data_IF_025257283894
#
_entry.id   IF_025257283894
#
_cell.length_a   1.000
_cell.length_b   1.000
_cell.length_c   1.000
_cell.angle_alpha   90.00
_cell.angle_beta   90.00
_cell.angle_gamma   90.00
#
_symmetry.space_group_name_H-M   'P 1'
#
loop_
_entity.id
_entity.type
_entity.pdbx_description
1 polymer ?
#
# COMPACT_ATOMS: atom_id res chain seq x y z
N UNK A 1 26.53 7.41 -20.85
CA UNK A 1 26.61 6.45 -20.67
C UNK A 1 26.59 5.94 -19.30
N UNK A 2 25.12 5.42 -18.80
CA UNK A 2 24.54 5.55 -17.73
C UNK A 2 24.71 4.13 -16.83
N UNK A 3 25.80 3.83 -15.36
CA UNK A 3 26.11 2.44 -14.73
C UNK A 3 24.58 2.40 -14.42
N UNK A 4 24.32 0.96 -14.97
CA UNK A 4 23.61 -0.09 -14.46
C UNK A 4 24.22 -1.11 -13.61
N UNK A 5 23.44 -0.90 -12.38
CA UNK A 5 23.74 -1.15 -10.61
C UNK A 5 22.97 -2.37 -10.73
N UNK A 6 23.40 -3.74 -11.58
CA UNK A 6 22.04 -4.98 -11.12
C UNK A 6 23.39 -6.37 -9.70
N UNK A 7 22.14 -6.18 -9.11
CA UNK A 7 22.70 -6.79 -8.06
C UNK A 7 21.59 -8.26 -7.43
N UNK A 8 22.61 -9.09 -8.16
CA UNK A 8 22.05 -10.30 -7.32
C UNK A 8 23.12 -11.44 -7.67
N UNK A 9 23.85 -12.10 -7.12
CA UNK A 9 24.72 -13.03 -6.79
C UNK A 9 23.89 -14.27 -6.04
N UNK A 10 24.31 -15.63 -6.76
CA UNK A 10 24.00 -17.17 -6.21
C UNK A 10 22.61 -17.44 -6.99
N UNK A 11 22.41 -17.22 -7.82
CA UNK A 11 21.19 -17.73 -8.76
C UNK A 11 21.64 -18.30 -10.42
N UNK A 12 21.01 -19.05 -11.04
CA UNK A 12 21.23 -19.02 -12.98
C UNK A 12 19.94 -18.61 -13.19
N UNK A 13 20.02 -17.94 -14.23
CA UNK A 13 19.25 -17.58 -14.95
C UNK A 13 19.06 -18.05 -16.49
N UNK A 14 17.63 -18.55 -16.24
CA UNK A 14 17.50 -18.85 -18.05
C UNK A 14 16.15 -17.51 -19.00
N UNK A 15 17.13 -16.99 -19.77
CA UNK A 15 15.65 -16.45 -20.62
C UNK A 15 15.17 -17.10 -21.95
N UNK A 16 13.93 -17.72 -21.76
CA UNK A 16 12.80 -18.20 -22.67
C UNK A 16 11.90 -17.53 -23.04
N UNK A 17 11.76 -18.64 -23.60
CA UNK A 17 10.09 -18.51 -24.58
C UNK A 17 8.87 -19.55 -24.15
N UNK A 18 7.77 -19.00 -24.02
CA UNK A 18 6.73 -20.00 -23.66
C UNK A 18 6.74 -20.99 -24.85
N UNK A 19 6.45 -22.45 -24.56
CA UNK A 19 6.32 -23.20 -25.32
C UNK A 19 7.53 -23.87 -26.24
N UNK A 20 8.82 -23.39 -25.83
CA UNK A 20 9.76 -23.65 -26.61
C UNK A 20 10.86 -24.74 -25.29
N UNK A 21 10.42 -26.20 -26.58
CA UNK A 21 10.96 -27.32 -25.88
C UNK A 21 12.55 -27.61 -25.25
N UNK A 22 13.41 -26.68 -25.65
CA UNK A 22 14.57 -26.67 -25.43
C UNK A 22 15.01 -26.15 -24.02
N UNK A 23 13.88 -25.06 -23.96
CA UNK A 23 13.65 -24.09 -22.95
C UNK A 23 13.38 -24.95 -21.44
N UNK A 24 12.30 -25.76 -21.62
CA UNK A 24 12.29 -26.71 -20.38
C UNK A 24 13.32 -27.90 -19.97
N UNK A 25 13.47 -28.18 -20.97
CA UNK A 25 14.81 -29.52 -20.98
C UNK A 25 16.13 -28.84 -20.32
N UNK A 26 16.25 -27.70 -20.47
CA UNK A 26 17.48 -26.85 -20.03
C UNK A 26 17.14 -26.34 -18.75
N UNK A 27 15.67 -25.83 -17.83
CA UNK A 27 15.11 -25.60 -16.90
C UNK A 27 15.62 -27.28 -15.95
N UNK A 28 14.73 -28.09 -16.65
CA UNK A 28 14.69 -29.93 -15.91
C UNK A 28 16.40 -30.13 -15.25
N UNK A 29 17.42 -29.53 -16.60
CA UNK A 29 18.34 -30.15 -16.00
C UNK A 29 18.77 -29.35 -14.98
N UNK A 30 19.17 -27.86 -14.79
CA UNK A 30 19.47 -27.31 -14.08
C UNK A 30 18.56 -27.58 -12.23
N UNK A 31 17.44 -27.63 -12.16
CA UNK A 31 16.51 -28.51 -11.30
C UNK A 31 17.31 -29.17 -10.69
N UNK A 32 17.86 -30.20 -11.95
CA UNK A 32 18.29 -31.95 -11.22
C UNK A 32 19.84 -31.06 -10.03
N UNK A 33 20.44 -30.28 -10.74
CA UNK A 33 21.40 -30.01 -9.82
C UNK A 33 21.57 -29.24 -8.56
N UNK A 34 20.10 -28.67 -8.60
CA UNK A 34 19.72 -27.95 -7.10
C UNK A 34 20.58 -26.99 -6.77
N UNK A 35 20.53 -25.84 -7.89
CA UNK A 35 20.44 -24.39 -8.18
C UNK A 35 19.44 -24.03 -8.37
N UNK A 36 19.60 -22.70 -7.55
CA UNK A 36 17.90 -21.62 -7.68
C UNK A 36 18.54 -21.00 -9.09
N UNK A 37 17.17 -21.30 -10.01
CA UNK A 37 17.01 -20.94 -10.99
C UNK A 37 15.84 -19.96 -11.22
N UNK A 38 16.29 -18.50 -12.17
CA UNK A 38 15.22 -17.58 -12.23
C UNK A 38 15.01 -17.85 -13.36
N UNK A 39 13.86 -17.98 -14.29
CA UNK A 39 13.28 -17.92 -15.39
C UNK A 39 12.52 -16.75 -15.82
N UNK A 40 12.90 -16.63 -17.44
CA UNK A 40 12.55 -14.91 -17.81
C UNK A 40 11.89 -15.51 -18.96
N UNK A 41 10.61 -15.18 -19.25
CA UNK A 41 10.28 -14.97 -20.31
C UNK A 41 10.56 -13.95 -21.57
N UNK A 42 11.39 -13.75 -21.91
CA UNK A 42 11.70 -13.36 -23.46
C UNK A 42 10.57 -13.07 -24.80
N UNK A 43 9.82 -13.53 -24.76
CA UNK A 43 8.83 -13.13 -25.96
C UNK A 43 7.59 -12.14 -25.87
N UNK A 44 7.61 -12.02 -24.27
CA UNK A 44 6.75 -10.92 -24.37
C UNK A 44 7.55 -9.72 -24.35
N UNK A 45 8.90 -9.47 -24.28
CA UNK A 45 9.68 -8.54 -24.22
C UNK A 45 11.02 -8.25 -25.31
N UNK A 46 10.09 -7.40 -26.52
CA UNK A 46 11.24 -7.32 -27.20
C UNK A 46 12.91 -6.45 -27.66
N UNK A 47 12.79 -6.00 -26.34
CA UNK A 47 13.72 -4.71 -26.25
C UNK A 47 14.52 -5.70 -25.54
N UNK A 48 14.14 -6.15 -24.02
CA UNK A 48 15.30 -7.50 -23.58
C UNK A 48 15.54 -8.25 -24.51
N UNK A 49 15.10 -8.80 -25.91
CA UNK A 49 15.62 -9.96 -26.65
C UNK A 49 16.49 -9.07 -27.37
N UNK A 50 16.20 -7.87 -28.07
CA UNK A 50 17.45 -7.16 -28.17
C UNK A 50 18.77 -6.64 -27.92
N UNK A 51 18.30 -6.28 -26.42
CA UNK A 51 19.31 -6.41 -25.32
C UNK A 51 20.23 -7.69 -25.21
N UNK A 52 19.59 -8.77 -25.04
CA UNK A 52 20.15 -10.17 -25.01
C UNK A 52 20.74 -10.75 -25.91
N UNK A 53 20.51 -10.53 -27.65
CA UNK A 53 21.27 -10.52 -28.91
C UNK A 53 22.78 -9.52 -28.66
N UNK A 54 22.53 -8.54 -28.57
CA UNK A 54 23.82 -7.40 -28.11
C UNK A 54 24.97 -7.93 -27.22
N UNK A 55 24.04 -8.43 -25.94
CA UNK A 55 25.36 -8.18 -24.67
C UNK A 55 25.66 -10.46 -25.30
N UNK A 56 24.92 -11.50 -25.55
CA UNK A 56 25.52 -12.22 -26.21
C UNK A 56 26.01 -12.80 -27.56
N UNK A 57 25.52 -11.99 -28.47
CA UNK A 57 25.57 -12.28 -30.18
C UNK A 57 24.83 -13.04 -30.33
N UNK A 58 23.73 -13.95 -29.61
CA UNK A 58 22.60 -14.84 -29.43
C UNK A 58 21.46 -14.31 -29.99
N UNK A 59 20.39 -14.83 -30.57
CA UNK A 59 18.91 -14.23 -30.84
C UNK A 59 18.26 -15.76 -30.62
N UNK A 60 18.61 -16.80 -30.48
CA UNK A 60 17.76 -17.87 -29.97
C UNK A 60 17.82 -18.15 -28.50
N UNK A 61 16.59 -18.93 -28.08
CA UNK A 61 16.75 -18.98 -26.44
C UNK A 61 16.32 -20.54 -26.22
N UNK A 62 17.01 -21.65 -25.11
CA UNK A 62 17.40 -20.63 -24.11
C UNK A 62 18.70 -19.85 -24.52
N UNK A 63 18.86 -19.12 -23.44
CA UNK A 63 20.23 -18.05 -23.12
C UNK A 63 20.40 -18.26 -21.58
N UNK A 64 21.26 -19.11 -20.89
CA UNK A 64 21.65 -19.72 -19.66
C UNK A 64 23.16 -18.96 -19.33
N UNK A 65 22.63 -18.20 -18.22
CA UNK A 65 23.99 -17.61 -17.64
C UNK A 65 23.95 -18.14 -15.99
N UNK A 66 25.06 -17.67 -15.25
CA UNK A 66 25.39 -18.49 -14.15
C UNK A 66 25.95 -17.35 -12.98
N UNK A 67 25.36 -16.62 -12.74
CA UNK A 67 25.38 -15.61 -12.27
C UNK A 67 25.67 -14.56 -13.20
N UNK A 68 27.34 -14.23 -13.42
CA UNK A 68 27.46 -13.01 -14.47
C UNK A 68 28.23 -13.71 -15.74
N UNK A 69 28.22 -15.45 -15.68
CA UNK A 69 28.74 -15.86 -16.55
C UNK A 69 27.86 -16.25 -17.60
N UNK A 70 27.89 -16.03 -18.78
CA UNK A 70 27.55 -16.72 -20.08
C UNK A 70 27.39 -17.90 -20.02
N UNK A 71 26.85 -19.31 -20.65
CA UNK A 71 27.27 -20.54 -20.50
C UNK A 71 27.05 -20.77 -21.95
N UNK A 72 25.38 -20.33 -22.68
CA UNK A 72 24.64 -20.49 -23.77
C UNK A 72 23.42 -20.82 -23.96
N UNK A 73 22.99 -21.93 -24.57
CA UNK A 73 21.78 -22.74 -24.48
C UNK A 73 21.98 -23.65 -24.03
N UNK A 74 20.77 -24.23 -24.95
CA UNK A 74 20.42 -25.45 -23.86
C UNK A 74 21.06 -27.03 -24.64
N UNK A 75 21.83 -26.27 -25.51
CA UNK A 75 23.03 -28.02 -26.06
C UNK A 75 24.15 -27.91 -25.22
N UNK A 76 24.35 -25.67 -25.03
CA UNK A 76 25.82 -25.26 -24.56
C UNK A 76 25.90 -26.48 -23.45
N UNK A 77 24.87 -26.32 -22.45
CA UNK A 77 24.58 -26.55 -21.16
C UNK A 77 24.68 -28.12 -21.13
N UNK A 78 24.01 -29.26 -21.95
CA UNK A 78 24.48 -30.05 -21.77
C UNK A 78 25.70 -30.66 -22.50
N UNK A 79 26.73 -29.61 -23.49
CA UNK A 79 28.34 -29.95 -23.85
C UNK A 79 28.51 -29.39 -22.78
N UNK A 80 28.71 -28.74 -21.83
CA UNK A 80 29.36 -28.73 -20.81
C UNK A 80 30.28 -29.80 -19.95
N UNK A 81 31.48 -29.34 -20.16
CA UNK A 81 32.67 -30.24 -19.57
C UNK A 81 32.30 -30.47 -18.26
N UNK A 82 32.31 -31.53 -17.30
CA UNK A 82 31.21 -32.16 -15.90
C UNK A 82 32.00 -31.19 -14.80
N UNK A 83 33.77 -30.88 -14.89
CA UNK A 83 34.20 -29.81 -14.04
C UNK A 83 34.16 -28.73 -13.93
N UNK A 84 33.82 -28.09 -15.32
CA UNK A 84 33.66 -26.47 -15.51
C UNK A 84 32.03 -26.76 -15.15
N UNK A 85 30.64 -27.31 -15.51
CA UNK A 85 29.41 -27.62 -14.85
C UNK A 85 29.65 -27.39 -13.14
N UNK A 86 30.40 -28.30 -12.71
CA UNK A 86 30.35 -28.24 -11.01
C UNK A 86 31.19 -26.80 -10.47
N UNK A 87 31.67 -26.65 -11.18
CA UNK A 87 32.67 -25.46 -10.91
C UNK A 87 31.64 -24.20 -10.43
N UNK A 88 30.98 -24.10 -11.63
CA UNK A 88 29.47 -22.96 -11.99
C UNK A 88 28.73 -22.96 -11.01
N UNK A 89 27.92 -24.30 -10.73
CA UNK A 89 27.25 -24.72 -9.78
C UNK A 89 27.76 -24.57 -8.48
N UNK A 90 29.44 -24.86 -8.02
CA UNK A 90 29.51 -24.47 -6.83
C UNK A 90 29.59 -22.88 -7.09
N UNK A 91 30.05 -21.54 -7.49
CA UNK A 91 30.13 -20.47 -7.72
C UNK A 91 29.31 -19.70 -7.37
N UNK A 92 27.59 -20.44 -7.75
CA UNK A 92 26.58 -20.14 -7.58
C UNK A 92 26.24 -20.44 -6.33
N UNK A 93 26.52 -21.30 -5.58
CA UNK A 93 26.44 -22.05 -3.90
C UNK A 93 27.19 -21.30 -3.09
N UNK A 94 28.34 -21.22 -3.20
CA UNK A 94 29.12 -20.36 -2.45
C UNK A 94 29.14 -18.75 -2.11
N UNK A 95 28.50 -17.96 -3.35
CA UNK A 95 27.76 -16.65 -3.58
C UNK A 95 26.71 -16.47 -2.80
N UNK A 96 25.83 -17.76 -2.67
CA UNK A 96 24.10 -18.13 -2.12
C UNK A 96 24.95 -17.71 -0.27
N UNK A 97 25.92 -18.13 0.22
CA UNK A 97 26.30 -17.86 1.47
C UNK A 97 27.22 -17.14 2.11
N UNK A 98 27.67 -16.33 1.63
CA UNK A 98 28.30 -15.21 1.80
C UNK A 98 27.47 -13.58 1.39
N UNK A 99 26.73 -13.07 1.84
CA UNK A 99 26.23 -11.87 2.36
C UNK A 99 27.16 -10.78 1.57
N UNK A 100 27.69 -10.66 0.55
CA UNK A 100 28.32 -9.86 -0.02
C UNK A 100 27.52 -8.86 -0.72
N UNK A 101 27.96 -7.76 -0.86
CA UNK A 101 27.48 -6.91 -2.62
C UNK A 101 27.84 -7.39 -3.74
N UNK A 102 27.05 -7.09 -4.77
CA UNK A 102 27.23 -7.52 -5.86
C UNK A 102 28.57 -6.74 -7.27
N UNK A 103 29.42 -7.96 -7.98
CA UNK A 103 29.89 -7.02 -8.39
C UNK A 103 29.25 -6.48 -9.76
N UNK A 104 29.89 -5.59 -10.52
CA UNK A 104 28.87 -4.72 -11.29
C UNK A 104 28.64 -5.56 -12.65
N UNK A 105 28.92 -5.99 -13.04
CA UNK A 105 29.40 -7.06 -14.40
C UNK A 105 27.99 -8.08 -14.49
N UNK A 106 27.04 -7.97 -13.72
CA UNK A 106 26.08 -9.16 -13.98
C UNK A 106 25.28 -8.92 -15.34
N UNK A 107 24.36 -9.61 -15.65
CA UNK A 107 23.42 -9.61 -17.00
C UNK A 107 21.90 -9.07 -16.03
N UNK A 108 21.44 -8.40 -16.89
CA UNK A 108 19.99 -7.62 -16.28
C UNK A 108 19.36 -8.97 -16.84
N UNK A 109 18.66 -9.23 -15.44
CA UNK A 109 16.90 -9.69 -15.48
C UNK A 109 15.77 -8.69 -15.78
N UNK A 110 15.15 -8.77 -16.65
CA UNK A 110 13.80 -8.04 -16.94
C UNK A 110 13.30 -8.14 -15.51
N UNK A 111 12.80 -6.57 -15.23
CA UNK A 111 12.06 -6.37 -13.98
C UNK A 111 10.75 -7.76 -13.76
N UNK A 112 10.51 -7.96 -12.71
CA UNK A 112 10.44 -9.01 -12.34
C UNK A 112 8.44 -8.61 -12.05
N UNK A 113 8.17 -7.11 -12.50
CA UNK A 113 7.08 -6.35 -12.88
C UNK A 113 6.59 -6.27 -14.36
N UNK A 114 6.20 -7.24 -14.79
CA UNK A 114 5.67 -7.09 -16.12
C UNK A 114 4.42 -6.35 -16.31
N UNK A 115 4.87 -5.45 -17.15
CA UNK A 115 3.63 -4.60 -18.05
C UNK A 115 2.00 -5.19 -17.99
N UNK A 116 1.91 -4.00 -16.70
CA UNK A 116 0.37 -3.54 -17.00
C UNK A 116 0.69 -2.61 -18.66
N UNK A 117 -0.23 -2.45 -19.51
CA UNK A 117 0.17 -1.60 -20.33
C UNK A 117 0.37 -0.25 -20.01
N UNK A 118 1.22 0.07 -20.67
CA UNK A 118 1.83 1.81 -20.43
C UNK A 118 0.74 2.53 -21.29
N UNK A 119 0.13 3.07 -20.77
CA UNK A 119 -1.22 3.55 -21.47
C UNK A 119 -1.98 4.77 -20.88
N UNK A 120 -1.53 5.30 -19.68
CA UNK A 120 -1.99 6.63 -19.29
C UNK A 120 -1.15 6.71 -18.23
N UNK A 121 -0.27 8.13 -17.96
CA UNK A 121 0.68 8.57 -16.72
C UNK A 121 -0.30 8.53 -14.80
N UNK A 122 -1.63 8.33 -15.20
CA UNK A 122 -2.55 7.68 -13.86
C UNK A 122 -2.35 6.59 -13.74
N UNK A 123 -2.12 5.20 -14.25
CA UNK A 123 -2.35 3.96 -13.99
C UNK A 123 -1.24 3.54 -12.81
N UNK A 124 -0.22 4.65 -12.61
CA UNK A 124 0.93 3.83 -11.69
C UNK A 124 0.87 4.07 -10.77
N UNK A 125 0.16 5.32 -9.84
CA UNK A 125 -0.07 5.59 -8.62
C UNK A 125 -1.27 5.01 -8.25
N UNK A 126 -2.09 4.39 -8.84
CA UNK A 126 -3.24 3.77 -8.55
C UNK A 126 -3.00 2.28 -8.21
N UNK A 127 -1.76 1.83 -8.67
CA UNK A 127 -1.44 0.37 -8.95
C UNK A 127 -0.18 0.52 -7.73
N UNK A 128 0.30 1.50 -7.16
CA UNK A 128 1.34 1.35 -6.38
C UNK A 128 0.55 1.26 -5.49
N UNK A 129 -0.86 2.41 -4.84
CA UNK A 129 -1.25 2.18 -3.93
C UNK A 129 -1.38 1.29 -3.39
N UNK A 130 -2.25 0.58 -4.50
CA UNK A 130 -3.01 -1.00 -4.25
C UNK A 130 -1.67 -1.56 -4.03
N UNK A 131 -0.93 -2.33 -4.62
CA UNK A 131 -0.03 -2.89 -4.03
C UNK A 131 0.55 -2.76 -2.63
N UNK A 132 0.70 -1.30 -2.15
CA UNK A 132 1.41 -1.29 -0.62
C UNK A 132 0.58 -1.51 0.36
N UNK A 133 -0.34 -1.60 -0.56
CA UNK A 133 -1.98 -1.92 0.62
C UNK A 133 -2.65 -3.07 0.37
N UNK A 134 -1.89 -4.30 -0.50
CA UNK A 134 -2.51 -5.30 -0.71
C UNK A 134 -1.20 -6.40 0.67
N UNK A 135 0.29 -5.30 0.15
CA UNK A 135 1.29 -6.34 1.09
C UNK A 135 0.63 -5.96 2.47
N UNK A 136 0.42 -4.59 2.75
CA UNK A 136 0.23 -4.22 3.92
C UNK A 136 -0.98 -5.22 4.77
N UNK A 137 -1.90 -5.75 4.01
CA UNK A 137 -3.12 -6.78 4.15
C UNK A 137 -2.31 -8.04 4.39
N UNK A 138 -1.61 -8.60 3.58
CA UNK A 138 -1.25 -9.61 3.63
C UNK A 138 -0.30 -9.54 4.84
N UNK A 139 0.81 -8.85 5.44
CA UNK A 139 1.25 -9.08 6.66
C UNK A 139 0.60 -8.97 7.54
N UNK A 140 -0.36 -8.19 7.73
CA UNK A 140 -1.22 -8.65 8.66
C UNK A 140 -2.07 -9.77 9.00
N UNK A 141 -2.45 -10.39 8.31
CA UNK A 141 -3.29 -11.21 8.14
C UNK A 141 -2.73 -12.73 8.41
N UNK A 142 -0.68 -12.77 8.21
CA UNK A 142 0.02 -13.24 8.81
C UNK A 142 0.43 -13.23 9.87
N UNK A 143 0.28 -12.35 10.69
CA UNK A 143 0.99 -12.02 12.34
C UNK A 143 -0.32 -11.51 12.90
N UNK A 144 -1.34 -11.82 12.62
CA UNK A 144 -2.69 -11.69 13.67
C UNK A 144 -2.68 -12.76 14.44
N UNK A 145 -2.83 -12.53 15.73
CA UNK A 145 -3.54 -13.38 16.73
C UNK A 145 -4.11 -14.41 16.54
N UNK A 146 -4.64 -15.62 16.72
CA UNK A 146 -5.79 -16.60 16.10
C UNK A 146 -7.08 -15.87 16.76
N UNK A 147 -7.23 -15.17 17.71
CA UNK A 147 -8.36 -14.47 18.97
C UNK A 147 -8.51 -12.63 17.80
N UNK A 148 -7.95 -12.98 16.36
CA UNK A 148 -8.07 -11.61 16.04
C UNK A 148 -8.09 -10.17 16.53
N UNK A 149 -7.21 -10.55 18.31
CA UNK A 149 -7.47 -9.00 18.80
C UNK A 149 -6.03 -8.49 18.97
N UNK A 150 -4.99 -8.96 18.35
CA UNK A 150 -3.27 -8.67 18.60
C UNK A 150 -2.73 -8.92 17.28
N UNK A 151 -1.63 -7.67 16.94
CA UNK A 151 -0.85 -8.05 15.91
C UNK A 151 0.32 -7.97 16.10
N UNK A 152 1.35 -9.21 16.00
CA UNK A 152 2.88 -9.53 16.41
C UNK A 152 3.49 -8.23 15.25
N UNK A 153 3.53 -6.94 15.60
CA UNK A 153 4.29 -5.90 15.10
C UNK A 153 6.04 -6.51 15.06
N UNK A 154 6.49 -7.12 15.82
CA UNK A 154 7.88 -7.79 16.03
C UNK A 154 8.14 -8.50 14.87
N UNK A 155 7.05 -9.37 14.85
CA UNK A 155 7.45 -10.65 13.63
C UNK A 155 6.87 -9.82 12.17
N UNK A 156 6.20 -9.05 12.22
CA UNK A 156 6.05 -8.29 11.08
C UNK A 156 7.57 -7.87 10.61
N UNK A 157 8.31 -6.93 11.14
CA UNK A 157 9.40 -6.09 11.14
C UNK A 157 10.27 -7.36 10.33
N UNK A 158 10.24 -8.09 10.52
CA UNK A 158 11.57 -8.75 9.94
C UNK A 158 11.22 -10.06 8.70
N UNK A 159 9.66 -10.14 8.68
CA UNK A 159 9.34 -10.96 7.42
C UNK A 159 9.86 -10.13 6.12
N UNK A 160 9.82 -10.80 5.06
CA UNK A 160 10.57 -10.38 3.70
C UNK A 160 9.29 -9.50 3.18
N UNK A 161 8.28 -9.95 3.13
CA UNK A 161 7.28 -8.57 2.78
C UNK A 161 7.12 -7.70 3.30
N UNK A 162 7.66 -7.08 4.18
CA UNK A 162 7.99 -6.20 4.72
C UNK A 162 9.32 -4.84 3.88
N UNK A 163 10.14 -5.66 3.52
CA UNK A 163 11.47 -5.50 2.98
C UNK A 163 10.58 -5.00 1.63
N UNK A 164 10.22 -5.98 1.01
CA UNK A 164 9.23 -5.56 -0.35
C UNK A 164 7.99 -4.48 -0.21
N UNK A 165 7.73 -3.95 1.05
CA UNK A 165 6.85 -2.63 1.38
C UNK A 165 7.63 -1.56 1.02
N UNK A 166 8.80 -1.72 1.52
CA UNK A 166 9.92 -0.44 1.90
C UNK A 166 10.23 -0.11 0.61
N UNK A 167 10.41 -1.54 -0.34
CA UNK A 167 11.19 -0.85 -1.76
C UNK A 167 9.63 -0.33 -2.57
N UNK A 168 8.61 -0.80 -2.15
CA UNK A 168 7.31 -0.07 -3.48
C UNK A 168 6.88 1.42 -2.81
N UNK A 169 7.23 1.55 -1.28
CA UNK A 169 7.13 2.84 -0.59
C UNK A 169 8.11 4.31 -1.08
N UNK A 170 9.65 3.21 -1.52
CA UNK A 170 10.20 4.57 -2.50
C UNK A 170 10.10 4.88 -3.70
N UNK A 171 9.07 4.07 -4.54
CA UNK A 171 8.74 4.14 -5.63
C UNK A 171 7.94 5.49 -5.61
N UNK A 172 6.79 5.45 -4.18
CA UNK A 172 5.91 7.07 -4.49
C UNK A 172 6.68 8.54 -4.61
N UNK A 173 8.00 8.15 -4.18
CA UNK A 173 8.77 9.59 -4.99
C UNK A 173 8.60 9.83 -6.33
N UNK A 174 8.47 9.03 -7.27
CA UNK A 174 8.25 8.91 -8.54
C UNK A 174 6.79 9.30 -9.15
N UNK A 175 5.86 9.50 -8.00
CA UNK A 175 4.53 9.33 -8.86
C UNK A 175 4.17 10.28 -9.05
N UNK A 176 3.17 10.76 -10.25
CA UNK A 176 2.75 12.05 -10.77
C UNK A 176 1.37 12.19 -9.92
N UNK A 177 1.04 13.69 -9.19
CA UNK A 177 -0.09 13.57 -8.45
C UNK A 177 -1.16 14.39 -9.00
N UNK A 178 -0.66 15.53 -9.85
CA UNK A 178 -1.43 16.58 -10.61
C UNK A 178 -2.08 16.30 -11.49
N UNK A 179 -2.58 15.05 -12.03
CA UNK A 179 -3.20 14.35 -13.55
C UNK A 179 -4.06 13.38 -13.16
N UNK A 180 -4.01 13.12 -11.79
CA UNK A 180 -5.25 12.55 -11.02
C UNK A 180 -6.37 13.30 -10.88
N UNK A 181 -7.58 12.17 -11.03
CA UNK A 181 -8.89 12.50 -10.41
C UNK A 181 -8.87 12.38 -9.42
N UNK A 182 -10.27 13.41 -9.02
CA UNK A 182 -10.83 13.03 -7.14
C UNK A 182 -10.66 11.55 -7.08
N UNK A 183 -11.31 10.82 -7.37
CA UNK A 183 -11.61 9.59 -7.27
C UNK A 183 -10.31 8.49 -7.16
N UNK A 184 -9.04 9.11 -7.99
CA UNK A 184 -7.85 8.15 -8.30
C UNK A 184 -6.80 8.60 -6.76
N UNK A 185 -6.93 10.25 -6.68
CA UNK A 185 -6.63 10.72 -5.35
C UNK A 185 -7.64 10.26 -4.52
N UNK A 186 -8.33 10.01 -4.20
CA UNK A 186 -9.45 9.41 -2.69
C UNK A 186 -8.38 7.93 -2.65
N UNK A 187 -8.77 7.13 -3.87
CA UNK A 187 -8.05 5.84 -3.63
C UNK A 187 -6.65 5.49 -3.47
N UNK A 188 -5.38 6.72 -4.08
CA UNK A 188 -4.33 6.24 -3.69
C UNK A 188 -4.06 7.08 -2.24
N UNK A 189 -4.63 8.85 -1.59
CA UNK A 189 -4.16 9.22 -0.65
C UNK A 189 -4.68 8.36 0.60
N UNK A 190 -5.86 7.73 0.80
CA UNK A 190 -6.79 6.77 1.47
C UNK A 190 -5.74 5.75 1.95
N UNK A 191 -5.26 4.68 0.70
CA UNK A 191 -4.46 3.47 1.14
C UNK A 191 -3.00 4.05 1.33
N UNK A 192 -2.40 4.72 0.84
CA UNK A 192 -0.89 5.66 1.40
C UNK A 192 -0.85 5.57 2.94
N UNK A 193 -1.89 6.52 3.29
CA UNK A 193 -2.29 7.58 4.46
C UNK A 193 -2.57 5.77 5.18
N UNK A 194 -3.44 4.55 4.79
CA UNK A 194 -3.36 3.99 5.87
C UNK A 194 -2.40 2.92 5.70
N UNK A 195 -1.15 2.49 4.56
CA UNK A 195 -0.38 1.92 4.75
C UNK A 195 0.68 2.57 5.21
N UNK A 196 1.01 4.09 5.51
CA UNK A 196 1.84 4.66 6.47
C UNK A 196 1.90 4.94 7.94
N UNK A 197 0.15 4.46 8.28
CA UNK A 197 -0.10 4.03 9.85
C UNK A 197 0.86 2.91 10.18
N UNK A 198 0.90 1.93 9.78
CA UNK A 198 1.26 0.88 9.76
C UNK A 198 2.72 0.42 9.46
N UNK A 199 3.08 1.37 8.86
CA UNK A 199 4.91 1.58 8.56
C UNK A 199 5.81 2.76 9.73
N UNK A 200 4.91 3.75 10.29
CA UNK A 200 5.60 4.13 11.14
C UNK A 200 5.30 3.22 12.19
N UNK A 201 4.22 1.99 12.73
CA UNK A 201 3.94 1.23 14.14
C UNK A 201 5.18 0.24 14.15
N UNK A 202 5.21 -0.20 12.88
CA UNK A 202 6.57 -0.90 12.59
C UNK A 202 7.83 -0.18 12.66
N UNK A 203 8.17 0.42 12.32
CA UNK A 203 9.65 1.34 12.48
C UNK A 203 9.23 2.06 13.96
N UNK A 204 8.63 2.82 15.02
CA UNK A 204 8.78 3.60 15.22
C UNK A 204 8.20 2.87 16.90
N UNK A 205 6.80 2.10 16.84
CA UNK A 205 6.21 1.67 17.82
C UNK A 205 4.66 2.43 17.48
N UNK A 206 3.74 1.97 18.50
CA UNK A 206 2.35 2.64 18.76
C UNK A 206 2.55 4.04 19.44
N UNK A 207 1.62 5.14 19.38
CA UNK A 207 1.92 5.98 20.60
C UNK A 207 1.31 5.65 21.47
N UNK A 208 2.02 5.92 23.01
CA UNK A 208 0.99 5.33 23.98
C UNK A 208 0.34 6.71 24.80
N UNK A 209 0.54 8.19 24.34
CA UNK A 209 0.01 9.11 24.58
C UNK A 209 -0.36 10.18 24.06
N UNK A 210 -1.08 11.02 24.46
CA UNK A 210 -1.10 11.84 23.23
C UNK A 210 -0.37 13.00 22.36
N UNK A 211 1.13 13.31 23.18
CA UNK A 211 1.70 14.16 22.62
C UNK A 211 2.78 13.26 21.95
N UNK A 212 2.84 11.61 22.17
CA UNK A 212 3.54 10.96 20.86
C UNK A 212 2.82 10.84 19.78
N UNK A 213 1.52 10.73 19.87
CA UNK A 213 0.48 10.56 19.22
C UNK A 213 0.43 11.66 18.07
N UNK A 214 0.66 13.17 18.74
CA UNK A 214 0.54 14.68 17.97
C UNK A 214 1.57 14.70 17.39
N UNK A 215 2.52 13.76 18.00
CA UNK A 215 3.93 13.76 17.04
C UNK A 215 4.20 12.61 15.84
N UNK A 216 3.37 11.46 15.98
CA UNK A 216 3.50 10.57 15.14
C UNK A 216 2.81 11.27 13.93
N UNK A 217 1.28 12.05 14.18
CA UNK A 217 0.73 12.56 12.99
C UNK A 217 1.38 13.58 11.80
N UNK A 218 2.50 14.24 12.82
CA UNK A 218 2.77 15.19 12.26
C UNK A 218 4.20 14.82 11.70
N UNK A 219 4.79 14.30 12.17
CA UNK A 219 6.16 13.33 11.67
C UNK A 219 6.42 12.54 10.76
N UNK A 220 5.53 11.41 10.80
CA UNK A 220 5.57 10.49 10.00
C UNK A 220 4.85 10.32 9.07
N UNK A 221 5.85 10.17 7.68
CA UNK A 221 5.74 10.77 6.47
C UNK A 221 6.24 10.46 5.29
N UNK A 222 5.96 10.03 4.34
CA UNK A 222 6.54 9.95 2.85
C UNK A 222 7.03 11.09 2.38
N UNK A 223 8.29 10.86 1.30
CA UNK A 223 8.13 11.57 -0.23
C UNK A 223 7.63 10.98 -1.29
N UNK A 224 6.33 11.61 -1.91
CA UNK A 224 5.45 11.06 -2.93
C UNK A 224 5.72 12.45 -3.63
N UNK A 225 6.41 11.92 -5.11
CA UNK A 225 6.02 13.22 -6.03
C UNK A 225 6.78 14.41 -5.77
N UNK A 226 7.69 14.06 -5.32
CA UNK A 226 9.29 14.91 -5.09
C UNK A 226 8.37 15.76 -3.80
N UNK A 227 7.35 15.86 -3.16
CA UNK A 227 7.55 16.07 -1.69
C UNK A 227 6.87 15.71 -1.02
N UNK A 228 6.69 16.22 0.58
CA UNK A 228 6.86 15.15 1.58
C UNK A 228 5.52 15.61 2.51
N UNK A 229 5.18 14.42 2.58
CA UNK A 229 3.44 14.24 3.07
C UNK A 229 3.51 13.77 4.33
N UNK A 230 2.97 14.29 5.31
CA UNK A 230 2.87 13.70 6.57
C UNK A 230 1.47 13.14 6.64
N UNK A 231 1.25 11.95 7.94
CA UNK A 231 -0.60 11.48 7.90
C UNK A 231 -1.21 12.83 7.99
N UNK A 232 -0.61 14.05 8.60
CA UNK A 232 -1.65 15.06 9.00
C UNK A 232 -1.98 15.86 7.73
N UNK A 233 -0.74 15.81 6.91
CA UNK A 233 -0.91 16.37 5.51
C UNK A 233 -1.81 15.58 4.46
N UNK A 234 -1.58 14.37 4.53
CA UNK A 234 -2.58 13.60 3.57
C UNK A 234 -3.57 13.90 3.94
N UNK A 235 -4.56 13.79 5.06
CA UNK A 235 -5.86 13.39 5.96
C UNK A 235 -6.52 15.28 5.86
N UNK A 236 -5.81 16.60 6.05
CA UNK A 236 -6.50 17.68 6.62
C UNK A 236 -6.21 18.34 5.39
N UNK A 237 -4.74 18.46 4.42
CA UNK A 237 -4.30 18.74 3.79
C UNK A 237 -4.62 18.54 2.43
N UNK A 238 -4.85 17.13 1.90
CA UNK A 238 -4.95 16.82 0.73
C UNK A 238 -6.91 16.87 0.86
N UNK A 239 -7.02 15.60 1.61
CA UNK A 239 -8.13 14.56 1.58
C UNK A 239 -9.68 15.47 2.31
N UNK A 240 -9.10 16.45 3.47
CA UNK A 240 -9.98 17.35 4.04
C UNK A 240 -10.34 18.95 2.95
N UNK A 241 -9.42 18.92 1.87
CA UNK A 241 -9.56 20.28 1.04
C UNK A 241 -8.20 21.50 1.58
N UNK A 242 -7.74 20.65 2.87
CA UNK A 242 -6.48 22.09 3.47
C UNK A 242 -7.21 22.67 4.45
N UNK A 243 -8.42 22.30 5.21
CA UNK A 243 -8.91 22.69 6.43
C UNK A 243 -7.72 22.26 7.54
N UNK A 244 -8.21 23.14 8.09
CA UNK A 244 -7.43 22.88 10.02
C UNK A 244 -7.38 21.88 10.46
N UNK A 245 -6.85 20.76 11.22
CA UNK A 245 -7.08 19.55 12.01
C UNK A 245 -7.29 19.50 13.30
N UNK A 246 -7.60 18.89 13.59
CA UNK A 246 -8.06 18.91 15.24
C UNK A 246 -6.68 19.22 15.73
N UNK A 247 -6.75 20.41 17.12
CA UNK A 247 -5.79 20.78 18.23
C UNK A 247 -4.73 21.25 16.86
N UNK A 248 -4.70 21.45 16.09
CA UNK A 248 -3.64 22.50 15.13
C UNK A 248 -4.86 23.90 15.23
N UNK A 249 -3.73 24.73 14.98
CA UNK A 249 -3.66 26.47 14.93
C UNK A 249 -3.77 26.60 13.82
N UNK A 250 -3.18 26.10 12.48
CA UNK A 250 -3.21 26.34 10.91
C UNK A 250 -3.30 25.27 10.30
N UNK A 251 -3.85 25.93 9.02
CA UNK A 251 -3.90 24.67 7.65
C UNK A 251 -2.67 24.32 7.38
N UNK A 252 -2.73 23.07 6.98
CA UNK A 252 -1.35 22.16 6.38
C UNK A 252 -0.71 23.01 5.45
N UNK A 253 -1.50 23.35 4.49
CA UNK A 253 -0.65 24.11 3.34
C UNK A 253 -0.93 26.12 3.59
N UNK A 254 -0.11 26.15 3.22
CA UNK A 254 -0.07 27.90 3.12
C UNK A 254 -0.41 28.06 1.32
N UNK A 255 -0.83 29.58 1.12
CA UNK A 255 -1.13 29.68 -0.45
C UNK A 255 0.49 29.19 -1.34
N UNK A 256 1.04 29.55 -1.07
CA UNK A 256 2.31 28.99 -1.97
C UNK A 256 3.07 27.26 -1.64
N UNK A 257 2.39 26.68 -0.86
CA UNK A 257 2.85 25.48 -1.13
C UNK A 257 2.87 24.67 -2.02
N UNK A 258 3.68 24.56 -2.78
CA UNK A 258 3.40 23.38 -4.13
C UNK A 258 2.14 21.97 -3.80
N UNK A 259 2.20 21.39 -2.53
CA UNK A 259 1.33 20.43 -1.86
C UNK A 259 -0.22 21.03 -2.02
N UNK A 260 -0.31 22.34 -1.85
CA UNK A 260 -1.59 22.51 -1.61
C UNK A 260 -2.41 22.35 -3.58
N UNK A 261 -2.08 22.09 -4.56
CA UNK A 261 -2.37 22.17 -5.84
C UNK A 261 -2.98 20.30 -6.10
N UNK A 262 -2.46 19.86 -4.60
CA UNK A 262 -2.89 18.51 -4.94
C UNK A 262 -4.26 18.07 -4.12
N UNK A 263 -4.85 19.34 -3.07
CA UNK A 263 -5.55 18.82 -2.10
C UNK A 263 -7.17 19.10 -2.90
N UNK A 264 -7.85 18.45 -2.53
CA UNK A 264 -9.37 18.15 -2.95
C UNK A 264 -9.90 19.35 -3.07
N UNK A 265 -11.18 20.16 -3.86
CA UNK A 265 -11.72 21.10 -3.87
C UNK A 265 -12.20 21.74 -2.48
N UNK A 266 -13.01 20.00 -2.13
CA UNK A 266 -13.59 19.92 -0.90
C UNK A 266 -13.34 19.12 -0.03
N UNK A 267 -13.69 19.31 1.34
CA UNK A 267 -13.59 18.06 2.15
C UNK A 267 -14.30 17.25 1.55
N UNK A 268 -13.96 14.99 1.79
CA UNK A 268 -14.81 14.57 1.81
C UNK A 268 -14.92 13.52 3.33
N UNK A 269 -16.45 14.10 3.34
CA UNK A 269 -16.51 13.61 4.78
C UNK A 269 -16.12 12.14 5.40
N UNK A 270 -16.64 11.68 4.19
CA UNK A 270 -16.52 10.03 3.94
C UNK A 270 -15.09 9.39 4.64
N UNK A 271 -13.92 9.91 4.45
CA UNK A 271 -12.41 9.47 4.75
C UNK A 271 -12.99 9.07 6.00
N UNK A 272 -13.34 9.52 7.12
CA UNK A 272 -13.30 9.61 8.24
C UNK A 272 -13.81 8.17 8.78
N UNK A 273 -14.31 7.13 8.21
CA UNK A 273 -14.90 6.06 8.31
C UNK A 273 -13.84 5.03 7.50
N UNK A 274 -13.11 5.53 6.93
CA UNK A 274 -11.72 4.97 6.00
C UNK A 274 -10.26 4.86 6.36
N UNK A 275 -9.98 6.18 7.18
CA UNK A 275 -8.93 6.49 7.81
C UNK A 275 -8.67 5.79 8.78
N UNK A 276 -7.62 4.81 9.00
CA UNK A 276 -6.87 4.01 10.05
C UNK A 276 -6.33 4.85 11.08
N UNK A 277 -6.69 4.87 12.29
CA UNK A 277 -6.20 5.90 13.22
C UNK A 277 -5.49 5.45 14.23
N UNK A 278 -5.02 3.92 13.83
CA UNK A 278 -4.41 3.12 14.87
C UNK A 278 -4.71 2.80 16.41
N UNK A 279 -6.14 2.94 16.47
CA UNK A 279 -6.77 2.62 17.62
C UNK A 279 -7.67 1.70 17.93
N UNK A 280 -7.86 0.60 18.64
CA UNK A 280 -8.93 -0.40 18.43
C UNK A 280 -10.36 -0.43 17.83
N UNK A 281 -10.42 0.45 18.08
CA UNK A 281 -12.13 1.16 17.43
C UNK A 281 -11.97 1.46 15.68
N UNK A 282 -10.37 1.23 15.21
CA UNK A 282 -10.45 1.70 13.78
C UNK A 282 -11.75 0.97 12.80
N UNK A 283 -11.47 1.26 11.50
CA UNK A 283 -12.58 0.71 10.79
C UNK A 283 -11.82 -0.93 10.43
N UNK A 284 -12.26 -2.07 9.75
CA UNK A 284 -11.50 -2.96 9.35
C UNK A 284 -11.15 -2.51 8.15
N UNK A 285 -9.81 -3.08 7.73
CA UNK A 285 -8.60 -2.85 6.70
C UNK A 285 -8.95 -3.46 5.37
N UNK A 286 -9.49 -2.28 4.97
CA UNK A 286 -9.75 -2.24 3.03
C UNK A 286 -8.77 -1.89 2.34
N UNK A 287 -9.02 -2.19 1.62
CA UNK A 287 -8.28 -1.18 -0.30
C UNK A 287 -9.45 -0.81 -0.62
N UNK A 288 -9.36 0.51 -1.09
CA UNK A 288 -9.66 1.31 -1.72
C UNK A 288 -9.06 1.32 -3.50
N UNK A 289 -10.33 1.55 -4.69
CA UNK A 289 -9.94 1.39 -5.83
C UNK A 289 -10.51 2.71 -6.51
N UNK A 290 -10.09 3.57 -7.44
CA UNK A 290 -10.58 4.57 -7.68
C UNK A 290 -11.84 4.38 -8.51
N UNK A 291 -11.94 3.00 -9.16
CA UNK A 291 -14.00 2.59 -10.07
C UNK A 291 -14.65 2.20 -8.82
N UNK A 292 -14.26 2.35 -7.41
CA UNK A 292 -15.24 1.45 -6.32
C UNK A 292 -15.38 2.63 -5.24
N UNK A 293 -14.56 3.73 -5.43
CA UNK A 293 -14.22 4.16 -4.32
C UNK A 293 -15.39 5.30 -3.09
N UNK A 294 -16.34 5.54 -4.06
CA UNK A 294 -17.67 6.12 -3.44
C UNK A 294 -18.67 5.39 -2.87
N UNK A 295 -18.66 3.68 -3.49
CA UNK A 295 -19.04 2.95 -2.87
C UNK A 295 -18.61 2.09 -1.68
N UNK A 296 -17.58 2.49 -1.30
CA UNK A 296 -16.66 1.74 -0.38
C UNK A 296 -16.33 2.39 0.61
N UNK A 297 -16.84 3.83 0.27
CA UNK A 297 -16.61 5.18 1.05
C UNK A 297 -17.95 5.21 1.90
N UNK A 298 -19.00 4.71 1.34
CA UNK A 298 -20.57 5.34 1.77
C UNK A 298 -20.42 3.60 2.43
N UNK A 299 -20.12 2.51 2.09
CA UNK A 299 -20.64 1.38 2.56
C UNK A 299 -19.48 1.08 4.13
N UNK A 300 -18.50 1.94 4.07
CA UNK A 300 -17.79 2.00 5.16
C UNK A 300 -18.38 3.11 6.58
N UNK A 301 -19.17 4.27 6.15
CA UNK A 301 -19.68 5.09 6.84
C UNK A 301 -21.22 4.39 6.99
N UNK A 302 -21.69 3.53 6.38
CA UNK A 302 -22.78 2.82 6.99
C UNK A 302 -22.59 1.41 8.20
N UNK A 303 -21.61 0.81 7.50
CA UNK A 303 -21.16 0.42 8.64
C UNK A 303 -20.83 1.11 10.33
N UNK A 304 -20.08 1.73 9.82
CA UNK A 304 -19.87 2.50 11.28
C UNK A 304 -21.14 3.16 11.75
N UNK A 305 -22.13 3.92 11.06
CA UNK A 305 -22.91 4.45 11.82
C UNK A 305 -24.44 3.49 12.10
N UNK A 306 -24.50 1.86 11.49
CA UNK A 306 -25.36 0.70 11.78
C UNK A 306 -24.53 0.58 13.64
N UNK A 307 -23.39 0.01 13.67
CA UNK A 307 -22.75 0.19 14.46
C UNK A 307 -22.99 1.06 15.85
N UNK A 308 -23.09 0.54 17.28
CA UNK A 308 -23.89 0.78 18.29
C UNK A 308 -22.42 2.20 18.79
N UNK A 309 -20.99 2.02 18.59
CA UNK A 309 -19.98 3.04 18.43
C UNK A 309 -20.26 3.80 17.34
N UNK A 310 -21.03 3.85 16.21
CA UNK A 310 -21.04 5.06 15.88
C UNK A 310 -22.29 6.51 15.31
N UNK A 311 -23.26 5.29 15.88
CA UNK A 311 -24.92 5.96 16.23
C UNK A 311 -26.01 5.30 17.44
N UNK A 312 -26.49 5.45 18.55
CA UNK A 312 -27.42 5.59 19.08
C UNK A 312 -28.28 6.24 19.59
N UNK A 313 -29.48 5.68 19.39
CA UNK A 313 -30.57 6.71 19.34
C UNK A 313 -31.21 6.26 20.32
N UNK A 314 -32.29 6.63 21.00
CA UNK A 314 -32.88 6.76 22.64
C UNK A 314 -33.88 7.72 21.70
N UNK A 315 -35.29 7.26 21.58
CA UNK A 315 -36.17 7.77 21.11
C UNK A 315 -37.46 8.04 22.09
N UNK A 316 -37.13 7.13 23.17
CA UNK A 316 -38.19 7.23 24.61
C UNK A 316 -37.67 8.78 24.74
N UNK A 317 -36.13 9.09 24.96
CA UNK A 317 -35.60 10.08 25.32
C UNK A 317 -35.14 11.27 24.55
N UNK A 318 -35.42 11.33 23.36
CA UNK A 318 -34.98 12.24 22.05
C UNK A 318 -33.68 12.35 21.97
N UNK A 319 -33.06 11.58 22.43
CA UNK A 319 -31.44 11.87 22.48
C UNK A 319 -30.75 10.83 21.09
N UNK A 320 -30.07 11.29 20.77
CA UNK A 320 -28.76 10.90 20.01
C UNK A 320 -27.54 11.27 19.87
N UNK A 321 -26.50 9.71 20.23
CA UNK A 321 -25.64 9.89 20.87
C UNK A 321 -24.55 9.25 19.61
N UNK A 322 -23.64 10.28 19.42
CA UNK A 322 -22.70 9.89 18.36
C UNK A 322 -21.30 9.63 18.38
N UNK A 323 -20.47 9.21 17.62
CA UNK A 323 -19.15 9.26 17.32
C UNK A 323 -17.79 10.52 17.90
N UNK A 324 -17.58 10.44 18.46
CA UNK A 324 -16.74 12.09 19.02
C UNK A 324 -16.00 12.56 17.53
N UNK A 325 -16.14 11.77 16.20
CA UNK A 325 -15.70 11.91 15.14
C UNK A 325 -16.61 13.01 14.31
N UNK A 326 -18.21 13.26 14.77
CA UNK A 326 -18.70 14.03 14.63
C UNK A 326 -18.90 15.27 15.29
N UNK A 327 -18.33 15.22 16.55
CA UNK A 327 -17.99 16.59 17.19
C UNK A 327 -16.29 17.33 16.77
N UNK A 328 -15.36 16.41 16.71
CA UNK A 328 -14.33 17.01 16.29
C UNK A 328 -14.39 17.24 14.68
N UNK A 329 -14.93 16.56 13.98
CA UNK A 329 -15.13 16.99 12.47
C UNK A 329 -16.47 17.82 12.09
N UNK A 330 -16.93 18.57 13.22
CA UNK A 330 -18.29 19.01 13.00
C UNK A 330 -18.83 19.70 11.57
N UNK A 331 -17.47 20.55 11.40
CA UNK A 331 -17.29 21.40 9.80
C UNK A 331 -17.50 20.51 8.85
N UNK A 332 -17.02 19.15 8.74
CA UNK A 332 -17.45 18.68 7.87
C UNK A 332 -18.38 17.43 7.41
N UNK A 333 -19.18 17.76 8.66
CA UNK A 333 -20.45 17.00 8.94
C UNK A 333 -21.97 18.21 8.45
N UNK A 334 -21.43 19.40 7.73
CA UNK A 334 -22.58 20.51 8.26
C UNK A 334 -22.34 21.45 9.00
N UNK A 335 -21.34 21.35 10.00
CA UNK A 335 -21.37 22.18 10.80
C UNK A 335 -22.23 22.80 12.27
N UNK A 336 -23.55 22.29 11.91
CA UNK A 336 -24.42 22.38 13.07
C UNK A 336 -25.00 20.89 13.41
N UNK A 337 -25.57 20.59 14.78
CA UNK A 337 -26.42 19.52 15.35
C UNK A 337 -27.09 19.20 14.63
N UNK A 338 -27.81 19.97 13.85
CA UNK A 338 -29.47 19.21 12.70
C UNK A 338 -28.55 19.21 11.26
N UNK A 339 -27.37 19.35 10.85
CA UNK A 339 -26.72 19.21 9.72
C UNK A 339 -26.17 17.75 9.76
N UNK A 340 -25.51 17.38 11.02
CA UNK A 340 -25.02 16.70 11.66
C UNK A 340 -25.75 15.40 11.50
N UNK A 341 -26.83 15.11 12.19
CA UNK A 341 -27.97 14.54 11.95
C UNK A 341 -28.46 14.33 11.09
N UNK A 342 -28.92 15.09 9.76
CA UNK A 342 -29.24 14.66 8.77
C UNK A 342 -28.31 14.05 7.71
N UNK A 343 -27.08 14.69 8.21
CA UNK A 343 -25.90 13.77 7.04
C UNK A 343 -26.06 11.98 7.68
N UNK A 344 -25.97 12.10 8.58
CA UNK A 344 -26.08 10.88 9.72
C UNK A 344 -27.48 10.09 8.74
N UNK A 345 -28.36 10.84 9.13
CA UNK A 345 -29.74 9.78 8.57
C UNK A 345 -29.44 9.47 7.23
N UNK A 346 -28.79 10.24 6.46
CA UNK A 346 -28.56 10.21 4.06
C UNK A 346 -27.83 9.26 4.48
N UNK A 347 -26.94 8.57 5.44
CA UNK A 347 -25.93 7.64 5.40
C UNK A 347 -25.83 6.55 5.96
N UNK A 348 -26.89 6.31 7.06
CA UNK A 348 -27.40 5.44 6.94
C UNK A 348 -27.56 4.52 6.59
N UNK A 349 -27.86 3.14 6.30
CA UNK A 349 -28.32 1.88 5.37
C UNK A 349 -29.60 1.46 6.00
N UNK A 350 -30.71 1.13 5.20
CA UNK A 350 -32.66 1.28 5.31
C UNK A 350 -32.69 0.08 6.59
N UNK A 351 -32.75 0.73 7.71
CA UNK A 351 -32.61 -0.36 8.95
C UNK A 351 -33.71 0.39 9.95
N UNK A 352 -34.22 -0.52 10.79
CA UNK A 352 -34.51 0.31 12.04
C UNK A 352 -34.33 1.49 12.99
N UNK A 353 -32.63 1.32 12.90
CA UNK A 353 -32.07 2.68 13.49
C UNK A 353 -32.75 3.69 13.13
N UNK A 354 -32.23 3.87 11.78
CA UNK A 354 -32.53 5.03 10.63
C UNK A 354 -33.95 5.57 10.66
N UNK A 355 -35.23 4.50 10.95
CA UNK A 355 -36.74 5.15 10.90
C UNK A 355 -36.75 5.40 12.83
N UNK A 356 -36.25 4.87 13.58
CA UNK A 356 -36.08 5.81 14.66
C UNK A 356 -35.58 6.83 14.91
N UNK A 357 -34.07 7.00 14.11
CA UNK A 357 -33.80 8.24 13.94
C UNK A 357 -34.99 9.48 12.94
N UNK A 358 -34.87 9.33 12.29
CA UNK A 358 -36.29 9.44 11.50
C UNK A 358 -37.17 10.44 12.39
N UNK A 359 -37.88 9.03 12.94
CA UNK A 359 -39.07 9.80 14.21
C UNK A 359 -38.37 10.58 15.13
N UNK A 360 -36.89 10.63 15.88
CA UNK A 360 -36.90 11.19 17.11
C UNK A 360 -37.03 12.74 15.97
N UNK A 361 -36.06 13.23 15.04
CA UNK A 361 -35.72 14.13 13.74
C UNK A 361 -37.66 14.70 13.48
N UNK A 362 -38.24 14.05 13.65
CA UNK A 362 -39.43 14.39 13.25
C UNK A 362 -40.35 14.90 14.83
N UNK A 363 -39.81 14.74 15.74
CA UNK A 363 -40.68 15.15 16.97
C UNK A 363 -40.33 16.56 17.69
N UNK A 364 -39.18 16.91 17.25
CA UNK A 364 -38.55 18.42 17.31
C UNK A 364 -37.57 18.67 17.95
N UNK A 365 -37.95 18.34 19.30
CA UNK A 365 -37.17 18.15 20.81
C UNK A 365 -35.83 16.92 20.39
N UNK A 366 -34.47 17.38 19.75
CA UNK A 366 -33.50 16.73 20.13
C UNK A 366 -32.56 17.01 20.50
N UNK A 367 -31.60 16.10 21.76
CA UNK A 367 -30.50 16.22 22.65
C UNK A 367 -29.58 15.15 21.60
N UNK A 368 -28.08 15.68 21.00
CA UNK A 368 -27.47 15.50 20.49
C UNK A 368 -26.07 14.64 21.70
N UNK A 369 -25.71 14.10 22.02
CA UNK A 369 -24.37 14.22 22.57
C UNK A 369 -23.36 13.07 22.23
N UNK A 370 -22.15 12.50 22.93
CA UNK A 370 -21.16 12.37 22.15
C UNK A 370 -20.61 11.06 22.77
N UNK A 371 -20.31 9.81 22.38
CA UNK A 371 -19.81 8.64 22.97
C UNK A 371 -18.10 9.09 23.44
N UNK A 372 -18.21 8.29 24.81
CA UNK A 372 -16.63 7.98 25.05
C UNK A 372 -16.04 7.46 23.97
N UNK A 373 -14.70 8.22 23.49
CA UNK A 373 -13.95 7.36 22.66
C UNK A 373 -12.28 6.74 23.50
N UNK A 374 -12.23 5.40 23.13
CA UNK A 374 -10.75 5.27 23.91
C UNK A 374 -9.70 5.09 22.95
N UNK A 375 -8.75 6.10 23.35
CA UNK A 375 -7.64 5.99 22.13
C UNK A 375 -6.14 4.80 22.50
N UNK A 376 -6.40 3.93 23.58
CA UNK A 376 -5.86 2.60 23.51
C UNK A 376 -5.40 2.52 22.38
N UNK A 377 -4.16 1.80 21.62
CA UNK A 377 -3.62 1.14 20.97
C UNK A 377 -3.95 -0.44 21.07
N UNK A 378 -4.00 -1.17 19.60
CA UNK A 378 -3.96 -2.88 19.95
C UNK A 378 -2.90 -3.45 20.17
N UNK A 379 -2.20 -3.24 21.43
CA UNK A 379 -1.14 -4.10 21.28
C UNK A 379 -0.76 -4.84 22.62
N UNK A 380 -0.48 -5.63 22.07
CA UNK A 380 0.15 -7.05 22.88
C UNK A 380 1.49 -6.72 23.47
N UNK A 381 2.61 -6.67 24.17
CA UNK A 381 3.62 -6.43 24.44
C UNK A 381 4.51 -7.53 24.28
#
# INVERSE_FOLDING_TARGET
MGEFKSSALGRVTVYSIQGCPRCVQAKATLKRLGVPVCDVDVGAHPKLRGMLTELTGHSTVPQIFFNHVYVGGGDDLLELAPEELERLVTLVKDQLSLERPPPAEAPPLPDRNLSVDVGRAADGAAELSLLLREITLKLFSEHLSDDGKSVDYSGMCVNPGFARYCELAVQLQRVELLSLSRDEKLAFFINIYNALVIHGFLRLGAPTNLWQRYRFFNYVSYFIGGEVFTLQDIENGVLRGNRRGVAQLRRPFSKSDPRLQVALPDAEPLIHFALNCGANSSPPIKIYTPQDIDIQLRAAAEAFLENDGGCLVDSEKGEVRLSQIFKWYKSDFGGTDEKVLKWVLDHMGDSEKKARLRGVLSSGKIKVTFLSYDWSSNNSH
#
